data_IF_535611433264
#
_entry.id   IF_535611433264
#
_cell.length_a   1.000
_cell.length_b   1.000
_cell.length_c   1.000
_cell.angle_alpha   90.00
_cell.angle_beta   90.00
_cell.angle_gamma   90.00
#
_symmetry.space_group_name_H-M   'P 1'
#
loop_
_entity.id
_entity.type
_entity.pdbx_description
1 polymer ?
#
# COMPACT_ATOMS: atom_id res chain seq x y z
N UNK A 1 -10.87 53.11 3.04
CA UNK A 1 -11.65 52.18 3.16
C UNK A 1 -11.37 51.24 1.96
N UNK A 2 -10.03 51.74 0.92
CA UNK A 2 -9.95 50.82 0.10
C UNK A 2 -8.84 49.81 0.73
N UNK A 3 -7.71 49.90 1.97
CA UNK A 3 -6.85 49.07 2.39
C UNK A 3 -7.53 48.26 3.17
N UNK A 4 -8.29 47.91 3.55
CA UNK A 4 -9.39 46.71 4.13
C UNK A 4 -9.91 45.80 2.61
N UNK A 5 -10.37 46.11 1.74
CA UNK A 5 -10.35 45.58 0.56
C UNK A 5 -9.57 44.93 0.19
N UNK A 6 -8.77 44.81 -0.04
CA UNK A 6 -7.11 44.48 -0.74
C UNK A 6 -6.63 43.61 0.61
N UNK A 7 -7.17 43.54 1.67
CA UNK A 7 -6.58 42.20 2.87
C UNK A 7 -7.69 41.26 2.50
N UNK A 8 -9.07 41.17 2.49
CA UNK A 8 -9.60 40.28 2.11
C UNK A 8 -9.34 39.70 0.61
N UNK A 9 -9.24 40.42 -0.06
CA UNK A 9 -8.93 39.51 -1.86
C UNK A 9 -7.70 38.87 -1.22
N UNK A 10 -6.62 39.71 -0.88
CA UNK A 10 -5.63 38.64 -0.71
C UNK A 10 -5.58 37.40 0.17
N UNK A 11 -6.80 37.93 1.12
CA UNK A 11 -6.50 36.54 2.17
C UNK A 11 -7.62 35.17 1.53
N UNK A 12 -8.56 35.34 0.33
CA UNK A 12 -9.33 34.68 -0.41
C UNK A 12 -8.13 33.80 -1.21
N UNK A 13 -7.44 34.77 -2.06
CA UNK A 13 -6.15 34.27 -2.73
C UNK A 13 -5.52 33.12 -1.95
N UNK A 14 -4.84 33.81 -1.30
CA UNK A 14 -4.66 32.68 -0.29
C UNK A 14 -4.59 31.25 0.39
N UNK A 15 -5.69 31.13 0.71
CA UNK A 15 -6.46 30.47 0.92
C UNK A 15 -6.91 29.31 0.34
N UNK A 16 -7.46 29.56 -1.31
CA UNK A 16 -7.20 28.82 -2.53
C UNK A 16 -6.31 28.29 -2.83
N UNK A 17 -5.08 29.11 -2.55
CA UNK A 17 -3.86 28.25 -2.85
C UNK A 17 -3.50 27.33 -1.96
N UNK A 18 -3.63 27.42 -1.03
CA UNK A 18 -3.44 26.34 0.25
C UNK A 18 -4.31 25.58 -0.14
N UNK A 19 -5.53 25.33 -0.60
CA UNK A 19 -6.04 24.55 -1.33
C UNK A 19 -6.37 23.76 -2.08
N UNK A 20 -5.00 24.08 -3.13
CA UNK A 20 -4.70 23.31 -4.20
C UNK A 20 -3.29 22.51 -4.23
N UNK A 21 -2.86 23.25 -2.88
CA UNK A 21 -1.16 22.31 -2.74
C UNK A 21 -1.73 20.88 -1.73
N UNK A 22 -3.08 20.61 -1.33
CA UNK A 22 -2.92 19.47 -0.74
C UNK A 22 -3.24 18.21 -1.66
N UNK A 23 -3.23 18.09 -2.46
CA UNK A 23 -3.19 16.96 -3.46
C UNK A 23 -2.15 16.21 -3.64
N UNK A 24 -1.08 16.09 -2.53
CA UNK A 24 0.02 15.11 -3.33
C UNK A 24 -0.89 13.12 -3.46
N UNK A 25 -0.56 13.29 -4.76
CA UNK A 25 -0.13 11.96 -4.75
C UNK A 25 0.62 11.14 -4.43
N UNK A 26 -0.07 10.56 -3.45
CA UNK A 26 0.42 9.66 -2.30
C UNK A 26 0.62 8.64 -3.22
N UNK A 27 1.81 8.32 -4.25
CA UNK A 27 2.31 7.27 -4.69
C UNK A 27 4.07 6.68 -3.82
N UNK A 28 3.42 5.70 -3.31
CA UNK A 28 4.15 4.55 -2.71
C UNK A 28 4.81 3.69 -3.68
N UNK A 29 5.64 4.32 -3.96
CA UNK A 29 6.43 3.52 -5.21
C UNK A 29 7.43 2.26 -4.31
N UNK A 30 6.93 1.01 -3.89
CA UNK A 30 7.52 0.27 -3.31
C UNK A 30 8.11 -0.91 -4.89
N UNK A 31 9.15 -0.81 -5.06
CA UNK A 31 9.71 -1.96 -6.15
C UNK A 31 9.67 -3.20 -6.20
N UNK A 32 9.20 -3.37 -4.30
CA UNK A 32 9.25 -5.06 -4.69
C UNK A 32 7.54 -5.41 -4.79
N UNK A 33 6.81 -4.60 -5.15
CA UNK A 33 5.25 -4.74 -5.70
C UNK A 33 4.54 -4.38 -7.19
N UNK A 34 4.43 -5.57 -7.98
CA UNK A 34 3.83 -5.04 -9.14
C UNK A 34 2.70 -5.59 -9.73
N UNK A 35 2.04 -4.66 -10.20
CA UNK A 35 0.57 -5.24 -10.92
C UNK A 35 0.19 -5.46 -12.50
N UNK A 36 -0.09 -6.39 -12.88
CA UNK A 36 -0.79 -6.56 -14.03
C UNK A 36 -1.96 -7.10 -13.87
N UNK A 37 -2.86 -6.27 -14.80
CA UNK A 37 -4.10 -6.18 -14.96
C UNK A 37 -4.94 -6.74 -13.32
N UNK A 38 -5.46 -8.05 -13.00
CA UNK A 38 -6.12 -8.48 -12.37
C UNK A 38 -5.04 -9.06 -11.05
N UNK A 39 -3.81 -9.16 -11.23
CA UNK A 39 -2.85 -10.10 -11.10
C UNK A 39 -1.82 -9.18 -10.11
N UNK A 40 -1.49 -9.85 -9.02
CA UNK A 40 -0.48 -9.13 -7.89
C UNK A 40 0.83 -9.91 -7.60
N UNK A 41 2.35 -9.10 -8.30
CA UNK A 41 3.23 -9.56 -8.28
C UNK A 41 3.99 -9.01 -7.15
N UNK A 42 4.39 -10.42 -5.98
CA UNK A 42 5.18 -9.15 -4.93
C UNK A 42 6.80 -10.11 -5.12
N UNK A 43 7.63 -9.28 -5.55
CA UNK A 43 9.14 -9.70 -5.09
C UNK A 43 9.38 -9.58 -3.86
N UNK A 44 10.85 -10.23 -3.23
CA UNK A 44 10.63 -10.75 -1.71
C UNK A 44 12.50 -10.02 -1.93
N UNK A 45 13.10 -9.49 -2.90
CA UNK A 45 14.22 -9.65 -3.29
C UNK A 45 14.68 -8.88 -2.51
N UNK A 46 14.69 -7.60 -2.25
CA UNK A 46 14.57 -6.26 -1.72
C UNK A 46 14.09 -6.43 -0.07
N UNK A 47 12.80 -6.89 0.33
CA UNK A 47 12.29 -7.11 1.49
C UNK A 47 12.44 -8.37 2.29
N UNK A 48 13.26 -9.31 1.59
CA UNK A 48 13.06 -10.09 1.86
C UNK A 48 14.99 -10.91 1.82
N UNK A 49 15.49 -9.93 2.04
CA UNK A 49 17.18 -9.77 2.21
C UNK A 49 17.75 -10.59 3.78
N UNK A 50 16.67 -10.08 4.96
CA UNK A 50 17.40 -10.71 5.95
C UNK A 50 16.80 -12.03 5.96
N UNK A 51 16.24 -12.69 5.79
CA UNK A 51 16.08 -13.98 5.84
C UNK A 51 17.54 -15.57 4.75
N UNK A 52 17.86 -15.57 5.11
CA UNK A 52 19.33 -16.42 4.96
C UNK A 52 19.47 -17.92 4.76
N UNK A 53 19.33 -18.61 3.79
CA UNK A 53 19.33 -19.96 4.19
C UNK A 53 20.89 -20.59 4.40
N UNK A 54 20.89 -21.55 3.83
CA UNK A 54 22.74 -22.39 4.44
C UNK A 54 23.61 -21.48 3.56
N UNK A 55 23.21 -20.89 2.14
CA UNK A 55 24.80 -20.86 1.54
C UNK A 55 24.37 -18.98 1.14
N UNK A 56 22.89 -18.51 1.23
CA UNK A 56 23.04 -17.10 1.41
C UNK A 56 21.26 -17.05 1.22
N UNK A 57 20.65 -15.86 0.72
CA UNK A 57 19.13 -15.28 0.62
C UNK A 57 18.30 -16.15 -0.59
N UNK A 58 17.38 -16.69 -0.25
CA UNK A 58 16.37 -17.31 -1.11
C UNK A 58 15.25 -16.46 -1.33
N UNK A 59 15.10 -15.53 -2.59
CA UNK A 59 14.21 -14.37 -2.69
C UNK A 59 13.04 -15.77 -3.51
N UNK A 60 11.79 -14.73 -3.54
CA UNK A 60 10.88 -15.96 -4.07
C UNK A 60 9.81 -14.77 -4.47
N UNK A 61 9.13 -14.99 -5.81
CA UNK A 61 7.88 -14.09 -6.03
C UNK A 61 6.63 -14.58 -6.00
N UNK A 62 6.19 -13.88 -5.24
CA UNK A 62 4.46 -14.33 -5.14
C UNK A 62 3.45 -13.87 -5.68
N UNK A 63 2.42 -14.60 -6.61
CA UNK A 63 1.62 -14.25 -7.81
C UNK A 63 0.63 -14.13 -6.91
N UNK A 64 -0.52 -13.50 -6.58
CA UNK A 64 -1.60 -13.24 -6.14
C UNK A 64 -2.39 -13.09 -7.16
N UNK A 65 -3.95 -13.17 -7.67
CA UNK A 65 -5.22 -13.38 -8.21
C UNK A 65 -6.37 -13.59 -7.43
N UNK A 66 -7.27 -12.70 -7.66
CA UNK A 66 -8.20 -12.69 -6.74
C UNK A 66 -8.21 -12.73 -5.27
N UNK A 67 -7.21 -12.04 -4.82
CA UNK A 67 -6.55 -12.07 -3.74
C UNK A 67 -6.73 -13.70 -2.66
N UNK A 68 -5.80 -14.55 -3.72
CA UNK A 68 -5.63 -15.62 -3.53
C UNK A 68 -4.57 -16.05 -4.28
N UNK A 69 -3.17 -16.58 -3.39
CA UNK A 69 -1.97 -16.82 -3.72
C UNK A 69 -2.47 -18.10 -4.50
N UNK A 70 -1.93 -17.75 -5.88
CA UNK A 70 -1.69 -18.42 -8.00
C UNK A 70 -0.18 -19.32 -7.28
N UNK A 71 0.70 -18.73 -6.96
CA UNK A 71 1.80 -19.50 -6.61
C UNK A 71 2.98 -18.81 -5.90
N UNK A 72 4.43 -19.51 -5.22
CA UNK A 72 5.00 -19.21 -4.99
C UNK A 72 6.28 -19.54 -6.14
N UNK A 73 6.82 -18.71 -6.58
CA UNK A 73 8.05 -18.74 -7.40
C UNK A 73 9.66 -18.64 -6.97
N UNK A 74 10.45 -19.16 -6.84
CA UNK A 74 12.07 -18.91 -5.91
C UNK A 74 12.57 -18.09 -7.60
N UNK A 75 13.01 -17.23 -7.02
CA UNK A 75 14.61 -16.58 -8.31
C UNK A 75 15.00 -16.98 -7.73
N UNK A 76 16.66 -16.55 -8.93
CA UNK A 76 17.58 -16.99 -8.32
C UNK A 76 18.39 -16.66 -6.83
N UNK A 77 19.07 -17.79 -5.92
CA UNK A 77 19.26 -17.71 -5.21
C UNK A 77 20.88 -18.27 -5.17
N UNK A 78 21.28 -18.23 -4.18
CA UNK A 78 22.66 -18.90 -3.34
C UNK A 78 22.98 -19.94 -2.56
N UNK A 79 21.75 -20.97 -3.03
CA UNK A 79 21.25 -21.95 -2.20
C UNK A 79 22.45 -22.90 -2.61
N UNK A 80 22.70 -24.04 -1.95
CA UNK A 80 23.08 -25.54 -2.49
C UNK A 80 22.21 -25.88 -3.21
N UNK A 81 22.34 -26.82 -4.20
CA UNK A 81 21.77 -27.29 -5.49
C UNK A 81 20.77 -28.73 -4.78
N UNK A 82 21.41 -29.29 -3.90
CA UNK A 82 21.27 -30.31 -3.46
C UNK A 82 20.06 -29.79 -2.09
N UNK A 83 20.17 -28.84 -1.01
CA UNK A 83 19.19 -28.34 -0.16
C UNK A 83 17.95 -27.59 -1.21
N UNK A 84 18.08 -27.09 -1.76
CA UNK A 84 17.06 -26.17 -2.77
C UNK A 84 16.29 -27.43 -3.27
N UNK A 85 16.80 -28.63 -3.84
CA UNK A 85 15.92 -29.65 -4.29
C UNK A 85 15.23 -30.73 -3.19
N UNK A 86 15.93 -30.04 -2.38
CA UNK A 86 14.91 -30.97 -1.00
C UNK A 86 13.50 -29.96 -0.82
N UNK A 87 13.76 -28.43 -0.75
CA UNK A 87 12.33 -27.95 -0.92
C UNK A 87 11.46 -27.96 -1.99
N UNK A 88 11.85 -28.58 -3.49
CA UNK A 88 11.32 -29.09 -4.37
C UNK A 88 10.19 -30.25 -4.04
N UNK A 89 11.25 -31.25 -3.91
CA UNK A 89 10.98 -32.22 -3.47
C UNK A 89 9.77 -32.55 -2.58
N UNK A 90 9.61 -31.98 -1.60
CA UNK A 90 9.08 -32.10 -0.10
C UNK A 90 7.86 -30.89 -0.65
N UNK A 91 7.32 -30.34 -2.11
CA UNK A 91 6.25 -29.51 -2.22
C UNK A 91 6.24 -27.98 -1.42
N UNK A 92 7.33 -27.78 -0.98
CA UNK A 92 7.23 -26.20 0.21
C UNK A 92 6.62 -25.51 -0.52
N UNK A 93 6.84 -24.81 -2.00
CA UNK A 93 6.41 -24.05 -2.47
C UNK A 93 4.76 -24.10 -3.12
N UNK A 94 4.24 -25.28 -2.76
CA UNK A 94 2.71 -25.30 -2.85
C UNK A 94 2.40 -25.49 -1.86
N UNK A 95 2.34 -25.18 -0.86
CA UNK A 95 1.67 -25.18 0.37
C UNK A 95 0.82 -24.37 1.07
N UNK A 96 1.33 -22.89 0.06
CA UNK A 96 0.44 -21.72 0.02
C UNK A 96 -0.86 -21.83 -1.24
N UNK A 97 -0.66 -22.16 -2.06
CA UNK A 97 -1.69 -22.12 -3.61
C UNK A 97 -3.11 -22.03 -3.29
N UNK A 98 -3.36 -21.56 -3.79
CA UNK A 98 -5.20 -21.79 -3.68
C UNK A 98 -5.31 -20.85 -2.22
N UNK A 99 -4.77 -21.11 -1.40
CA UNK A 99 -5.28 -20.28 0.21
C UNK A 99 -5.58 -18.80 -0.14
N UNK A 100 -5.97 -17.67 0.57
CA UNK A 100 -6.76 -16.28 0.93
C UNK A 100 -5.17 -15.79 1.72
N UNK A 101 -5.15 -14.58 1.39
CA UNK A 101 -3.75 -14.07 1.58
C UNK A 101 -3.19 -13.99 3.58
N UNK A 102 -4.87 -14.13 4.07
CA UNK A 102 -5.01 -14.23 5.82
C UNK A 102 -4.82 -15.78 5.62
N UNK A 103 -5.12 -17.14 5.16
CA UNK A 103 -5.20 -18.42 5.58
C UNK A 103 -3.71 -18.36 4.91
N UNK A 104 -2.97 -18.03 4.39
CA UNK A 104 -1.83 -18.18 3.98
C UNK A 104 -0.68 -17.38 4.99
N UNK A 105 -0.98 -16.18 5.83
CA UNK A 105 -0.44 -15.57 6.35
C UNK A 105 -0.62 -16.40 7.51
N UNK A 106 -1.43 -17.18 7.85
CA UNK A 106 -2.09 -17.89 9.50
C UNK A 106 -1.26 -19.62 9.36
N UNK A 107 -1.30 -19.75 7.90
CA UNK A 107 -0.80 -21.20 8.23
C UNK A 107 0.41 -20.92 8.13
N UNK A 108 1.13 -22.61 9.45
CA UNK A 108 2.15 -22.74 9.69
C UNK A 108 2.20 -24.09 8.97
N UNK A 109 3.91 -23.84 8.58
CA UNK A 109 4.42 -24.72 7.27
C UNK A 109 5.99 -25.28 7.95
N UNK A 110 5.82 -26.72 7.86
CA UNK A 110 6.73 -27.76 8.34
C UNK A 110 7.93 -27.02 7.91
N UNK A 111 9.05 -26.92 8.41
CA UNK A 111 10.70 -27.35 7.38
C UNK A 111 10.97 -28.52 7.16
N UNK A 112 11.68 -28.82 5.75
CA UNK A 112 11.96 -30.08 5.21
C UNK A 112 13.24 -30.64 5.92
N UNK A 113 13.34 -31.87 6.19
CA UNK A 113 14.34 -32.76 7.19
C UNK A 113 15.96 -32.32 6.04
N UNK A 114 16.75 -31.86 6.77
CA UNK A 114 17.95 -32.06 6.25
C UNK A 114 18.09 -30.62 5.43
N UNK A 115 17.55 -29.96 5.48
CA UNK A 115 17.98 -28.04 4.79
C UNK A 115 16.59 -27.50 5.34
N UNK A 116 16.59 -27.35 6.73
CA UNK A 116 15.84 -26.37 7.81
C UNK A 116 15.99 -24.90 7.70
N UNK A 117 17.64 -24.63 7.55
CA UNK A 117 17.93 -23.25 7.46
C UNK A 117 17.30 -22.73 6.02
N UNK A 118 17.82 -23.61 5.00
CA UNK A 118 16.75 -22.99 3.22
C UNK A 118 15.45 -23.06 3.59
N UNK A 119 14.62 -24.13 4.73
CA UNK A 119 13.03 -24.33 4.96
C UNK A 119 12.83 -22.59 5.24
N UNK A 120 13.12 -22.33 6.58
CA UNK A 120 13.02 -21.36 6.99
C UNK A 120 13.35 -19.32 6.50
N UNK A 121 14.45 -19.90 5.44
CA UNK A 121 14.62 -19.06 4.60
C UNK A 121 13.40 -18.11 3.83
N UNK A 122 13.11 -19.74 3.05
CA UNK A 122 11.82 -19.65 2.36
C UNK A 122 10.78 -19.22 3.03
N UNK A 123 10.39 -20.22 3.98
CA UNK A 123 9.23 -19.30 4.61
C UNK A 123 9.03 -17.92 5.11
N UNK A 124 10.44 -17.68 5.62
CA UNK A 124 10.09 -16.27 5.70
C UNK A 124 10.04 -14.92 4.94
N UNK A 125 10.40 -15.17 3.88
CA UNK A 125 10.49 -14.81 2.36
C UNK A 125 9.01 -14.55 2.33
N UNK A 126 8.58 -15.62 2.06
CA UNK A 126 6.83 -15.68 2.01
C UNK A 126 5.74 -14.78 2.40
N UNK A 127 5.83 -15.43 4.10
CA UNK A 127 5.04 -14.60 4.98
C UNK A 127 5.62 -12.64 5.12
N UNK A 128 6.78 -12.50 4.58
CA UNK A 128 6.66 -10.84 4.99
C UNK A 128 6.38 -10.76 2.91
N UNK A 129 6.55 -11.45 2.09
CA UNK A 129 5.81 -10.83 0.89
C UNK A 129 4.24 -10.89 1.11
N UNK A 130 3.59 -12.04 1.23
CA UNK A 130 1.89 -11.78 1.50
C UNK A 130 1.44 -10.74 2.79
N UNK A 131 2.50 -10.59 4.20
CA UNK A 131 1.99 -8.85 4.69
C UNK A 131 1.97 -7.74 3.91
N UNK A 132 2.90 -7.84 2.78
CA UNK A 132 3.37 -6.79 2.03
C UNK A 132 2.23 -6.60 0.82
N UNK A 133 1.70 -8.04 0.02
CA UNK A 133 0.66 -8.03 -0.28
C UNK A 133 -0.80 -7.57 -0.06
N UNK A 134 -1.46 -8.13 1.59
CA UNK A 134 -2.17 -7.38 1.89
C UNK A 134 -2.27 -6.03 2.92
N UNK A 135 -0.75 -5.40 2.71
CA UNK A 135 -1.22 -4.16 2.72
C UNK A 135 -1.52 -3.73 1.57
N UNK A 136 -1.07 -3.98 0.46
CA UNK A 136 -0.94 -3.35 -0.85
C UNK A 136 -2.54 -3.44 -1.48
N UNK A 137 -3.18 -4.50 -1.08
CA UNK A 137 -4.96 -4.75 -0.71
C UNK A 137 -5.42 -3.80 -0.34
N UNK A 138 -5.53 -3.64 0.95
CA UNK A 138 -6.08 -2.61 1.92
C UNK A 138 -5.72 -1.48 1.44
N UNK A 139 -4.29 -0.78 0.72
CA UNK A 139 -4.87 0.56 0.36
C UNK A 139 -5.37 0.95 -0.91
N UNK A 140 -6.16 -0.01 -1.50
CA UNK A 140 -7.21 0.11 -2.73
C UNK A 140 -8.46 0.62 -2.09
N UNK A 141 -8.73 0.06 -0.82
CA UNK A 141 -9.97 0.97 -0.41
C UNK A 141 -9.67 2.02 0.05
N UNK A 142 -10.37 3.05 -0.47
CA UNK A 142 -11.22 4.26 -0.24
C UNK A 142 -10.34 5.32 0.25
N UNK A 143 -9.71 6.82 -0.44
CA UNK A 143 -9.69 7.66 0.06
C UNK A 143 -11.32 7.97 0.19
N UNK A 144 -11.98 8.71 1.15
CA UNK A 144 -13.12 9.28 0.94
C UNK A 144 -13.38 9.83 -0.12
N UNK A 145 -14.41 9.62 -1.09
CA UNK A 145 -14.15 9.70 -2.27
C UNK A 145 -13.94 11.29 -2.33
N UNK A 146 -12.95 11.65 -3.27
CA UNK A 146 -12.58 13.41 -3.80
C UNK A 146 -13.58 14.03 -3.68
N UNK A 147 -14.48 13.08 -4.28
CA UNK A 147 -15.88 13.88 -4.75
C UNK A 147 -17.06 14.98 -3.33
N UNK A 148 -16.75 14.02 -2.34
CA UNK A 148 -17.52 13.92 -1.07
C UNK A 148 -16.29 15.26 -0.01
N UNK A 149 -15.19 14.91 -0.50
CA UNK A 149 -14.49 15.75 0.47
C UNK A 149 -14.59 17.21 -0.68
N UNK A 150 -14.53 17.21 -1.65
CA UNK A 150 -14.74 18.91 -2.37
C UNK A 150 -16.63 18.88 -2.23
N UNK A 151 -17.41 18.64 -2.03
CA UNK A 151 -18.53 18.65 -1.87
C UNK A 151 -18.84 19.83 -0.55
N UNK A 152 -18.03 19.04 0.83
CA UNK A 152 -18.13 19.45 1.70
C UNK A 152 -17.27 20.37 1.96
N UNK A 153 -16.14 20.98 1.18
CA UNK A 153 -15.73 21.83 1.13
C UNK A 153 -16.36 23.16 0.37
N UNK A 154 -16.84 22.73 -0.51
CA UNK A 154 -17.66 23.63 -1.48
C UNK A 154 -19.04 24.50 -0.65
N UNK A 155 -19.76 23.26 -0.28
CA UNK A 155 -20.91 23.56 1.20
C UNK A 155 -19.95 24.55 2.34
N UNK A 156 -19.06 24.45 2.86
CA UNK A 156 -18.55 24.72 3.78
C UNK A 156 -18.39 26.23 3.37
N UNK A 157 -17.44 26.34 2.37
CA UNK A 157 -17.15 27.98 1.64
C UNK A 157 -18.48 29.03 1.47
N UNK A 158 -19.80 28.38 1.13
CA UNK A 158 -20.87 28.94 0.16
C UNK A 158 -21.63 29.07 2.12
N UNK A 159 -21.71 28.78 3.20
CA UNK A 159 -21.81 29.03 4.34
C UNK A 159 -21.44 30.08 4.78
N UNK A 160 -19.96 29.87 4.86
CA UNK A 160 -19.22 31.13 5.14
C UNK A 160 -19.07 32.48 4.51
N UNK A 161 -19.73 32.26 3.08
CA UNK A 161 -19.82 33.57 2.41
C UNK A 161 -21.19 33.94 2.20
N UNK A 162 -21.96 33.38 2.81
CA UNK A 162 -23.70 33.92 2.65
C UNK A 162 -23.54 34.51 4.71
N UNK A 163 -22.89 33.37 5.36
CA UNK A 163 -22.38 34.53 6.83
C UNK A 163 -22.06 36.12 6.81
N UNK A 164 -20.91 36.19 6.26
CA UNK A 164 -20.30 37.14 5.58
C UNK A 164 -21.09 38.33 5.01
N UNK A 165 -21.97 37.65 4.02
CA UNK A 165 -22.83 38.73 3.23
C UNK A 165 -23.91 39.60 4.37
N UNK A 166 -24.49 38.33 5.17
CA UNK A 166 -25.62 38.80 6.10
C UNK A 166 -24.80 39.76 7.66
N UNK A 167 -23.53 39.68 7.51
CA UNK A 167 -22.75 40.44 8.87
C UNK A 167 -22.87 41.98 8.01
N UNK A 168 -22.39 42.02 7.00
CA UNK A 168 -22.29 43.30 5.95
C UNK A 168 -23.68 43.43 5.76
N UNK A 169 -24.59 43.34 5.56
CA UNK A 169 -26.22 43.70 5.57
C UNK A 169 -26.35 44.19 6.89
N UNK A 170 -25.74 43.23 8.14
CA UNK A 170 -26.36 43.88 9.23
C UNK A 170 -25.73 45.68 9.83
N UNK A 171 -24.30 45.62 8.88
CA UNK A 171 -23.55 46.71 9.09
C UNK A 171 -23.91 47.72 8.91
N UNK A 172 -24.33 47.91 7.42
CA UNK A 172 -24.88 48.90 7.02
C UNK A 172 -26.19 49.46 7.18
N UNK A 173 -26.89 48.75 7.81
CA UNK A 173 -28.30 49.43 7.96
C UNK A 173 -28.21 49.76 9.82
N UNK A 174 -26.96 49.86 10.04
CA UNK A 174 -26.23 50.25 12.26
C UNK A 174 -26.08 51.72 11.98
N UNK A 175 -25.43 52.00 10.64
CA UNK A 175 -24.95 53.35 10.32
C UNK A 175 -25.46 54.41 9.70
#
# INVERSE_FOLDING_TARGET
MKKEKNFFLKAYFMLVFVLLTTASPCRSQNDSISWKKDTLFVNTTSIGAKYHGYNGSTPVVITIHNERVLSVTPLPNRETRSYFNRLRRASLFNQWNGLSIDKALAKEVDAVSGATYSSEAVIGNVREGLTLAKEALGKQEKPLSSGIIALLCVAGVLVLCAAAFLIRKKIIKRG
#
